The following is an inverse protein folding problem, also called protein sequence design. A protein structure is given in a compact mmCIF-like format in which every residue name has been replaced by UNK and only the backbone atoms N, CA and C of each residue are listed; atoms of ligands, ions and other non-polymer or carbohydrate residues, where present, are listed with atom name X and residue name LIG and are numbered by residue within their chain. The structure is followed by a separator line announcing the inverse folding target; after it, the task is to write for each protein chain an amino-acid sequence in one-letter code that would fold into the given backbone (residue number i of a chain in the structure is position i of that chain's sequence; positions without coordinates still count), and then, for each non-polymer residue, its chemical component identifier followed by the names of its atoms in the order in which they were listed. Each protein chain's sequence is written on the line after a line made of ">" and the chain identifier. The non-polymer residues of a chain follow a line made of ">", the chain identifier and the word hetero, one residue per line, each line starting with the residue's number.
data_IF_209958731241
#
_entry.id   IF_209958731241
#
_cell.length_a   1.000
_cell.length_b   1.000
_cell.length_c   1.000
_cell.angle_alpha   90.00
_cell.angle_beta   90.00
_cell.angle_gamma   90.00
#
_symmetry.space_group_name_H-M   'P 1'
#
loop_
_entity.id
_entity.type
_entity.pdbx_description
1 polymer ?
#
# COMPACT_ATOMS: atom_id res chain seq x y z
N UNK A 1 19.14 0.89 -3.56
CA UNK A 1 18.55 1.04 -1.97
C UNK A 1 17.04 0.99 -2.62
N UNK A 2 16.44 0.49 -1.84
CA UNK A 2 14.44 0.64 -1.45
C UNK A 2 14.62 1.47 -0.54
N UNK A 3 13.12 2.61 -0.84
CA UNK A 3 13.29 3.99 -0.23
C UNK A 3 11.87 3.74 0.82
N UNK A 4 11.70 4.36 2.03
CA UNK A 4 10.93 4.06 2.09
C UNK A 4 9.71 5.34 2.91
N UNK A 5 8.74 5.33 2.75
CA UNK A 5 7.83 6.13 3.06
C UNK A 5 7.02 6.05 4.41
N UNK A 6 7.25 6.85 5.39
CA UNK A 6 6.29 6.76 6.61
C UNK A 6 5.25 7.73 6.80
N UNK A 7 4.14 7.57 6.33
CA UNK A 7 2.79 7.95 6.03
C UNK A 7 1.92 8.12 7.24
N UNK A 8 1.46 9.69 7.23
CA UNK A 8 0.46 10.02 8.30
C UNK A 8 1.03 10.20 9.70
N UNK A 9 2.54 11.11 9.66
CA UNK A 9 3.07 11.53 10.89
C UNK A 9 2.14 12.78 10.91
N UNK A 10 1.92 12.92 12.85
CA UNK A 10 1.27 14.14 12.84
C UNK A 10 2.09 14.96 14.21
N UNK A 11 2.75 14.58 14.59
CA UNK A 11 3.59 14.53 16.17
C UNK A 11 5.37 14.74 15.66
N UNK A 12 5.73 15.91 17.01
CA UNK A 12 7.30 16.31 16.71
C UNK A 12 8.04 14.94 17.03
N UNK A 13 7.42 13.86 18.39
CA UNK A 13 8.34 13.06 18.58
C UNK A 13 8.64 11.88 17.30
N UNK A 14 7.48 11.94 16.40
CA UNK A 14 7.52 11.12 14.92
C UNK A 14 8.95 11.66 14.34
N UNK A 15 8.96 12.69 14.19
CA UNK A 15 10.13 13.15 13.31
C UNK A 15 10.77 13.09 14.35
N UNK A 16 11.35 13.34 14.94
CA UNK A 16 12.61 13.07 16.17
C UNK A 16 12.96 11.53 15.77
N UNK A 17 11.70 10.52 15.89
CA UNK A 17 12.29 9.14 15.53
C UNK A 17 13.04 9.28 14.23
N UNK A 18 12.16 9.69 12.77
CA UNK A 18 12.62 9.47 11.99
C UNK A 18 14.14 10.25 11.36
N UNK A 19 14.42 11.26 12.33
CA UNK A 19 15.93 11.93 11.91
C UNK A 19 16.45 10.84 12.63
N UNK A 20 16.13 10.12 14.05
CA UNK A 20 16.80 9.47 14.47
C UNK A 20 17.56 8.03 13.66
N UNK A 21 16.57 7.25 12.78
CA UNK A 21 16.76 6.33 11.61
C UNK A 21 17.26 7.04 10.55
N UNK A 22 16.97 8.38 10.29
CA UNK A 22 17.70 8.51 9.06
C UNK A 22 19.44 8.69 9.02
N UNK A 23 19.84 9.07 10.60
CA UNK A 23 21.14 8.58 10.88
C UNK A 23 21.86 7.65 10.93
N UNK A 24 20.76 6.46 11.24
CA UNK A 24 21.53 5.20 11.28
C UNK A 24 21.05 4.60 10.53
N UNK A 25 20.49 4.72 9.20
CA UNK A 25 20.68 4.30 7.84
C UNK A 25 20.79 5.55 6.95
N UNK A 26 21.71 5.99 6.69
CA UNK A 26 22.02 7.14 5.58
C UNK A 26 21.50 7.06 4.82
N UNK A 27 22.11 5.76 3.77
CA UNK A 27 21.71 4.96 2.91
C UNK A 27 20.78 4.79 2.08
N UNK A 28 19.46 4.69 3.18
CA UNK A 28 18.12 4.30 2.73
C UNK A 28 17.41 5.67 2.81
N UNK A 29 16.60 6.17 1.70
CA UNK A 29 16.36 7.43 1.71
C UNK A 29 14.44 7.03 1.90
N UNK A 30 14.51 8.47 2.90
CA UNK A 30 13.12 8.34 3.49
C UNK A 30 12.25 9.47 3.52
N UNK A 31 11.39 9.23 3.41
CA UNK A 31 9.81 10.20 2.66
C UNK A 31 8.74 10.53 4.03
N UNK A 32 8.42 11.09 4.17
CA UNK A 32 7.39 11.60 5.53
C UNK A 32 6.24 11.92 4.75
N UNK A 33 5.04 11.46 5.30
CA UNK A 33 3.60 11.44 4.58
C UNK A 33 2.85 12.67 5.65
N UNK A 34 2.12 13.61 5.38
CA UNK A 34 1.80 14.35 5.42
C UNK A 34 0.15 14.36 5.04
N UNK A 35 -0.99 14.14 5.52
CA UNK A 35 -2.63 13.88 5.31
C UNK A 35 -3.28 15.42 5.14
N UNK A 36 -3.70 15.49 4.35
CA UNK A 36 -4.45 17.12 4.03
C UNK A 36 -5.83 16.40 3.65
N UNK A 37 -6.44 15.37 4.18
CA UNK A 37 -7.58 15.23 4.01
C UNK A 37 -8.74 15.29 5.44
N UNK A 38 -9.43 15.71 5.70
CA UNK A 38 -10.39 16.41 7.52
C UNK A 38 -10.63 14.77 7.65
N UNK A 39 -11.28 14.28 6.77
CA UNK A 39 -11.93 12.72 7.51
C UNK A 39 -11.05 11.83 7.89
N UNK A 40 -9.74 11.97 7.63
CA UNK A 40 -8.71 10.97 8.42
C UNK A 40 -8.19 11.45 9.38
N UNK A 41 -8.09 10.42 10.21
CA UNK A 41 -7.82 10.38 11.61
C UNK A 41 -6.16 11.01 11.55
N UNK A 42 -5.42 10.91 11.02
CA UNK A 42 -3.96 11.72 10.44
C UNK A 42 -4.26 12.62 9.69
N UNK A 43 -5.23 13.85 9.71
CA UNK A 43 -5.31 14.86 9.23
C UNK A 43 -4.83 15.96 10.01
N UNK A 44 -3.68 16.41 9.54
CA UNK A 44 -2.99 18.10 9.42
C UNK A 44 -2.91 18.77 9.10
N UNK A 45 -2.61 20.62 9.09
CA UNK A 45 -3.21 21.25 8.56
C UNK A 45 -1.67 21.66 8.01
N UNK A 46 -1.96 22.82 7.36
CA UNK A 46 -0.61 23.22 6.36
C UNK A 46 0.43 24.16 7.41
N UNK A 47 -0.12 24.72 8.39
CA UNK A 47 0.91 25.20 9.46
C UNK A 47 1.27 23.81 10.57
N UNK A 48 0.78 23.11 10.88
CA UNK A 48 1.57 21.93 11.17
C UNK A 48 2.04 20.80 10.69
N UNK A 49 2.17 21.03 9.22
CA UNK A 49 2.99 20.30 8.48
C UNK A 49 4.01 21.23 8.35
N UNK A 50 3.94 22.18 8.25
CA UNK A 50 4.99 23.30 8.10
C UNK A 50 5.86 23.31 9.30
N UNK A 51 5.38 23.45 10.36
CA UNK A 51 6.22 22.67 11.33
C UNK A 51 6.80 22.06 11.59
N UNK A 52 6.71 20.95 11.13
CA UNK A 52 7.03 19.19 11.25
C UNK A 52 8.35 19.05 10.60
N UNK A 53 8.03 19.81 8.85
CA UNK A 53 8.80 19.66 8.01
C UNK A 53 10.16 20.31 8.62
N UNK A 54 9.98 21.74 9.08
CA UNK A 54 10.87 22.43 9.60
C UNK A 54 11.69 21.61 10.72
N UNK A 55 11.38 20.15 11.03
CA UNK A 55 11.97 19.46 12.44
C UNK A 55 12.91 18.61 11.28
N UNK A 56 12.35 18.34 10.64
CA UNK A 56 13.22 17.33 9.91
C UNK A 56 14.46 17.56 9.27
N UNK A 57 15.32 16.35 9.04
CA UNK A 57 16.54 16.70 8.47
C UNK A 57 16.14 16.68 7.01
N UNK A 58 17.06 18.10 6.33
CA UNK A 58 16.72 18.32 5.12
C UNK A 58 17.10 17.70 3.91
N UNK A 59 17.53 16.02 3.98
CA UNK A 59 17.57 15.35 3.11
C UNK A 59 16.18 14.46 2.73
N UNK A 60 15.08 14.22 4.07
CA UNK A 60 14.13 13.68 4.01
C UNK A 60 12.68 14.74 3.24
N UNK A 61 12.32 13.53 2.14
CA UNK A 61 11.60 14.64 1.73
C UNK A 61 9.85 14.37 2.30
N UNK A 62 8.97 15.81 1.89
CA UNK A 62 7.25 15.39 2.22
C UNK A 62 7.01 15.19 0.90
N UNK A 63 5.94 14.46 1.70
CA UNK A 63 4.84 14.13 1.13
C UNK A 63 3.17 14.62 1.06
N UNK A 64 2.84 15.54 0.73
CA UNK A 64 0.98 15.78 0.89
C UNK A 64 0.47 14.37 0.51
N UNK A 65 -0.51 14.07 1.16
CA UNK A 65 -1.90 13.12 1.14
C UNK A 65 -2.93 13.71 0.49
N UNK A 66 -3.64 13.42 -0.72
CA UNK A 66 -4.64 14.23 -0.89
C UNK A 66 -5.70 13.16 -0.93
N UNK A 67 -7.11 13.43 -0.93
CA UNK A 67 -8.10 12.84 -1.44
C UNK A 67 -9.35 13.89 -1.88
N UNK A 68 -9.08 13.85 -3.69
CA UNK A 68 -10.16 14.88 -4.30
C UNK A 68 -10.08 16.30 -4.14
N UNK A 69 -8.90 16.33 -3.64
CA UNK A 69 -8.57 18.04 -3.21
C UNK A 69 -8.75 18.98 -4.76
N UNK A 70 -8.74 20.11 -4.45
CA UNK A 70 -8.66 21.28 -5.27
C UNK A 70 -7.63 21.33 -6.02
N UNK A 71 -7.24 21.66 -7.55
CA UNK A 71 -5.57 21.96 -7.87
C UNK A 71 -4.94 23.12 -7.41
N UNK A 72 -5.91 23.86 -7.27
CA UNK A 72 -5.02 25.20 -6.86
C UNK A 72 -4.94 24.88 -5.27
N UNK A 73 -5.28 24.54 -4.78
CA UNK A 73 -4.84 24.28 -2.88
C UNK A 73 -3.97 23.06 -2.97
N UNK A 74 -3.59 21.86 -3.64
CA UNK A 74 -2.63 21.27 -3.65
C UNK A 74 -1.11 22.03 -4.03
N UNK A 75 -1.63 22.79 -5.65
CA UNK A 75 -0.64 23.75 -5.77
C UNK A 75 0.11 24.37 -4.89
N UNK A 76 -0.67 25.23 -4.20
CA UNK A 76 -0.28 26.21 -3.38
C UNK A 76 0.25 25.38 -2.56
N UNK A 77 0.05 24.48 -1.56
CA UNK A 77 0.92 23.57 -0.25
C UNK A 77 2.32 23.13 -1.01
N UNK A 78 2.51 22.94 -2.36
CA UNK A 78 3.31 22.44 -3.32
C UNK A 78 4.27 23.64 -3.74
N UNK A 79 3.79 24.76 -4.08
CA UNK A 79 4.78 25.99 -4.47
C UNK A 79 5.24 26.82 -3.31
N UNK A 80 4.28 26.79 -2.09
CA UNK A 80 5.04 27.58 -1.00
C UNK A 80 6.28 26.70 0.01
N UNK A 81 6.25 25.36 -0.06
CA UNK A 81 6.97 24.81 -0.17
C UNK A 81 6.82 23.93 1.34
N UNK A 82 5.76 23.51 1.43
CA UNK A 82 5.00 23.24 2.97
C UNK A 82 4.86 21.52 2.97
N UNK A 83 4.94 21.17 1.63
CA UNK A 83 5.61 19.63 0.78
C UNK A 83 6.02 19.50 -0.47
N UNK A 84 7.26 18.69 -0.86
CA UNK A 84 7.89 18.25 -2.09
C UNK A 84 7.54 17.51 -2.96
N UNK A 85 6.50 16.25 -2.46
CA UNK A 85 5.74 15.76 -3.48
C UNK A 85 3.88 16.18 -3.07
N UNK A 86 2.92 15.60 -3.96
CA UNK A 86 1.72 15.51 -3.83
C UNK A 86 0.97 14.50 -3.95
N UNK A 87 0.45 13.05 -3.11
CA UNK A 87 0.05 12.07 -3.51
C UNK A 87 -1.28 12.09 -3.68
N UNK A 88 -1.97 11.81 -4.63
CA UNK A 88 -3.16 12.08 -5.19
C UNK A 88 -4.18 10.66 -4.97
N UNK A 89 -4.72 10.87 -3.97
CA UNK A 89 -5.19 9.40 -3.49
C UNK A 89 -6.87 9.31 -3.38
N UNK A 90 -7.20 9.89 -3.90
CA UNK A 90 -8.93 9.67 -4.28
C UNK A 90 -9.30 9.65 -6.16
N UNK A 91 -10.08 9.92 -6.45
CA UNK A 91 -9.98 9.31 -7.99
C UNK A 91 -9.80 10.59 -8.98
N UNK A 92 -8.91 11.01 -8.51
CA UNK A 92 -7.83 12.47 -9.80
C UNK A 92 -7.65 11.42 -10.51
N UNK A 93 -7.85 11.86 -11.94
CA UNK A 93 -7.96 11.12 -13.51
C UNK A 93 -6.89 12.33 -14.26
N UNK A 94 -5.97 12.23 -14.88
CA UNK A 94 -5.69 12.28 -16.00
C UNK A 94 -5.60 14.15 -16.41
N UNK A 95 -7.30 14.06 -16.33
CA UNK A 95 -7.51 15.83 -16.38
C UNK A 95 -6.90 16.20 -15.45
N UNK A 96 -7.28 15.91 -13.73
CA UNK A 96 -7.05 16.67 -12.83
C UNK A 96 -5.22 16.91 -12.59
N UNK A 97 -4.55 15.65 -13.42
CA UNK A 97 -2.94 15.70 -13.14
C UNK A 97 -2.59 17.12 -14.37
N UNK A 98 -3.21 17.21 -15.48
CA UNK A 98 -2.98 17.96 -16.46
C UNK A 98 -3.18 19.38 -15.72
N UNK A 99 -4.54 19.88 -14.78
CA UNK A 99 -4.72 20.63 -14.70
C UNK A 99 -4.07 21.06 -13.23
N UNK A 100 -2.93 19.88 -12.32
CA UNK A 100 -2.14 20.71 -11.59
C UNK A 100 -1.08 20.92 -12.21
N UNK A 101 -0.46 20.16 -12.91
CA UNK A 101 1.16 20.02 -13.78
C UNK A 101 0.82 21.63 -14.50
N UNK A 102 0.13 22.58 -14.42
CA UNK A 102 -0.15 23.77 -15.56
C UNK A 102 0.30 24.71 -14.14
N UNK A 103 0.08 24.33 -13.07
CA UNK A 103 0.19 25.29 -11.93
C UNK A 103 1.68 24.84 -10.62
N UNK A 104 1.59 23.58 -11.16
CA UNK A 104 3.25 23.16 -10.21
C UNK A 104 4.18 22.36 -11.45
N UNK A 105 5.28 22.58 -10.95
CA UNK A 105 6.43 21.76 -11.47
C UNK A 105 6.97 20.69 -10.69
N UNK A 106 6.21 20.61 -9.51
CA UNK A 106 6.89 19.58 -8.54
C UNK A 106 5.87 18.29 -8.63
N UNK A 107 7.02 17.59 -8.31
CA UNK A 107 6.59 16.08 -8.52
C UNK A 107 5.02 15.49 -8.04
N UNK A 108 4.64 14.70 -8.60
CA UNK A 108 3.28 13.92 -8.30
C UNK A 108 3.56 12.28 -8.02
N UNK A 109 2.44 11.93 -7.01
CA UNK A 109 2.22 10.39 -7.08
C UNK A 109 0.98 9.87 -7.13
N UNK A 110 0.43 9.14 -8.04
CA UNK A 110 -1.12 8.87 -8.16
C UNK A 110 -1.14 7.40 -7.72
N UNK A 111 -1.85 7.38 -6.24
CA UNK A 111 -2.06 5.94 -5.92
C UNK A 111 -3.41 5.50 -6.72
N UNK A 112 -3.11 3.88 -6.50
CA UNK A 112 -4.32 3.26 -7.51
C UNK A 112 -4.44 2.18 -6.56
N UNK A 113 -6.15 1.79 -6.22
CA UNK A 113 -6.53 0.84 -5.31
C UNK A 113 -5.87 -0.08 -6.31
N UNK A 114 -5.35 -1.48 -6.31
CA UNK A 114 -5.18 -2.47 -7.03
C UNK A 114 -5.87 -3.92 -6.44
N UNK A 115 -7.26 -4.50 -6.96
CA UNK A 115 -7.90 -5.08 -6.34
C UNK A 115 -7.95 -6.41 -7.72
N UNK A 116 -7.75 -6.09 -8.70
CA UNK A 116 -7.73 -6.78 -10.10
C UNK A 116 -6.52 -6.64 -11.06
N UNK A 117 -6.35 -7.36 -12.18
CA UNK A 117 -4.91 -7.28 -12.73
C UNK A 117 -5.30 -5.39 -14.26
N UNK A 118 -6.43 -5.33 -14.43
CA UNK A 118 -7.05 -4.06 -15.31
C UNK A 118 -6.16 -2.73 -13.98
N UNK A 119 -6.36 -3.04 -13.25
CA UNK A 119 -6.21 -1.44 -12.05
C UNK A 119 -4.50 -1.11 -12.15
N UNK A 120 -3.70 -2.00 -12.77
CA UNK A 120 -2.67 -2.23 -12.63
C UNK A 120 -2.29 -1.08 -13.85
N UNK A 121 -3.09 -1.25 -15.24
CA UNK A 121 -2.83 -1.06 -16.65
C UNK A 121 -3.03 0.51 -16.23
N UNK A 122 -4.01 0.85 -15.24
CA UNK A 122 -4.23 2.29 -15.01
C UNK A 122 -3.03 2.78 -14.11
N UNK A 123 -2.56 2.68 -13.52
CA UNK A 123 -0.97 2.59 -12.91
C UNK A 123 0.06 2.49 -13.96
N UNK A 124 0.23 2.42 -15.17
CA UNK A 124 1.14 2.42 -16.27
C UNK A 124 0.85 3.33 -16.72
N UNK A 125 -0.18 3.54 -17.57
CA UNK A 125 -0.73 4.50 -18.21
C UNK A 125 -0.43 6.21 -17.43
N UNK A 126 -0.20 6.32 -15.96
CA UNK A 126 -0.33 7.80 -15.42
C UNK A 126 0.88 8.36 -15.76
N UNK A 127 0.57 9.89 -16.03
CA UNK A 127 1.16 10.19 -16.15
C UNK A 127 2.13 11.01 -15.17
N UNK A 128 1.61 10.63 -13.70
CA UNK A 128 2.91 11.56 -12.50
C UNK A 128 3.92 10.77 -12.67
N UNK A 129 4.83 11.00 -11.50
CA UNK A 129 6.20 11.21 -11.97
C UNK A 129 6.57 9.21 -10.89
N UNK A 130 5.58 9.16 -10.11
CA UNK A 130 5.36 7.82 -9.28
C UNK A 130 4.34 7.18 -9.28
N UNK A 131 3.95 6.11 -8.87
CA UNK A 131 2.84 5.44 -8.72
C UNK A 131 2.79 4.88 -7.48
N UNK A 132 1.85 4.69 -6.91
CA UNK A 132 1.89 4.33 -5.68
C UNK A 132 0.22 3.01 -5.63
N UNK A 133 0.76 1.31 -5.13
CA UNK A 133 -0.27 0.51 -5.46
C UNK A 133 -0.67 0.29 -3.85
N UNK A 134 -1.40 0.33 -3.69
CA UNK A 134 -2.66 0.17 -2.34
C UNK A 134 -3.26 -0.95 -2.49
N UNK A 135 -3.45 -1.40 -1.18
CA UNK A 135 -4.40 -3.02 -1.28
C UNK A 135 -6.05 -2.36 -0.79
N UNK A 136 -5.92 -1.06 -0.47
CA UNK A 136 -7.08 -0.22 -0.51
C UNK A 136 -7.56 -0.91 0.94
N UNK A 137 -8.66 -0.03 1.61
CA UNK A 137 -9.75 -0.02 2.94
C UNK A 137 -10.00 -1.32 3.05
N UNK A 138 -9.38 -1.92 4.53
CA UNK A 138 -10.28 -3.26 4.92
C UNK A 138 -9.23 -3.32 5.76
N UNK A 139 -10.26 -3.92 6.96
CA UNK A 139 -9.24 -4.61 8.09
C UNK A 139 -8.61 -5.85 7.92
N UNK A 140 -7.46 -6.24 8.12
CA UNK A 140 -6.57 -7.43 7.41
C UNK A 140 -6.41 -7.19 5.67
N UNK A 141 -7.54 -6.29 5.19
CA UNK A 141 -6.88 -6.39 3.59
C UNK A 141 -5.37 -6.23 3.78
N UNK A 142 -4.70 -7.51 3.31
CA UNK A 142 -3.16 -7.22 2.22
C UNK A 142 -3.01 -7.22 1.22
N UNK A 143 -2.10 -6.39 0.42
CA UNK A 143 -2.30 -6.63 -0.91
C UNK A 143 -1.78 -8.17 -1.46
N UNK A 144 -2.38 -8.65 -2.72
CA UNK A 144 -2.23 -9.55 -2.84
C UNK A 144 -1.05 -9.60 -4.23
N UNK A 145 0.37 -10.10 -3.56
CA UNK A 145 1.59 -9.33 -4.48
C UNK A 145 1.18 -10.64 -5.62
N UNK A 146 0.80 -11.47 -5.86
CA UNK A 146 0.85 -12.36 -6.74
C UNK A 146 0.23 -11.65 -8.31
N UNK A 147 -0.55 -10.30 -7.88
CA UNK A 147 -1.16 -9.62 -8.97
C UNK A 147 -0.03 -8.92 -9.92
N UNK A 148 1.49 -8.86 -8.76
CA UNK A 148 2.28 -7.67 -9.21
C UNK A 148 3.52 -8.65 -10.32
N UNK A 149 3.40 -10.13 -10.24
CA UNK A 149 3.80 -11.47 -11.26
C UNK A 149 5.09 -12.20 -9.55
N UNK A 150 5.30 -13.26 -10.17
CA UNK A 150 6.51 -13.72 -9.47
C UNK A 150 7.84 -13.66 -10.23
N UNK A 151 8.36 -12.38 -9.34
CA UNK A 151 9.48 -12.14 -9.84
C UNK A 151 10.79 -13.45 -9.89
N UNK A 152 10.63 -13.97 -8.70
CA UNK A 152 11.65 -15.41 -8.52
C UNK A 152 12.57 -15.87 -9.62
N UNK A 153 11.82 -15.82 -10.98
CA UNK A 153 12.32 -16.69 -12.35
C UNK A 153 13.65 -15.85 -12.45
N UNK A 154 13.50 -14.38 -12.63
CA UNK A 154 14.33 -14.06 -13.91
C UNK A 154 15.74 -13.11 -13.44
N UNK A 155 15.08 -12.73 -11.98
CA UNK A 155 15.97 -11.85 -10.78
C UNK A 155 17.64 -11.98 -11.07
N UNK A 156 17.59 -13.45 -10.74
CA UNK A 156 19.00 -14.74 -10.30
C UNK A 156 20.33 -14.59 -11.53
N UNK A 157 19.40 -14.79 -12.68
CA UNK A 157 20.13 -15.23 -14.07
C UNK A 157 20.96 -14.28 -14.57
N UNK A 158 20.63 -12.96 -14.28
CA UNK A 158 21.21 -11.70 -15.06
C UNK A 158 22.44 -10.83 -14.40
N UNK A 159 23.10 -11.08 -13.23
CA UNK A 159 23.56 -10.28 -12.82
C UNK A 159 25.05 -9.83 -13.62
N UNK A 160 25.25 -10.08 -14.86
CA UNK A 160 26.32 -9.81 -15.24
C UNK A 160 26.12 -9.08 -16.52
N UNK A 161 24.96 -8.01 -16.55
CA UNK A 161 24.89 -7.07 -17.29
C UNK A 161 24.04 -5.79 -17.16
N UNK A 162 25.09 -4.45 -16.87
CA UNK A 162 24.26 -3.20 -16.36
C UNK A 162 23.08 -2.67 -16.58
N UNK A 163 21.85 -3.18 -17.22
CA UNK A 163 20.77 -2.31 -17.23
C UNK A 163 20.13 -2.71 -15.69
N UNK A 164 19.54 -2.18 -15.79
CA UNK A 164 18.72 -2.22 -14.28
C UNK A 164 17.63 -2.98 -14.03
N UNK A 165 17.41 -3.35 -13.01
CA UNK A 165 16.37 -4.30 -12.73
C UNK A 165 14.83 -3.38 -12.47
N UNK A 166 14.56 -4.27 -13.78
CA UNK A 166 12.78 -3.67 -14.12
C UNK A 166 12.26 -4.87 -15.76
N UNK A 167 12.87 -6.32 -15.37
CA UNK A 167 12.03 -6.62 -16.65
C UNK A 167 10.78 -7.88 -16.23
N UNK A 168 10.43 -7.79 -15.19
CA UNK A 168 9.08 -8.90 -14.58
C UNK A 168 8.54 -8.34 -14.24
N UNK A 169 8.58 -6.64 -14.07
CA UNK A 169 7.13 -6.23 -12.97
C UNK A 169 6.82 -5.47 -14.01
N UNK A 170 5.13 -5.93 -13.93
CA UNK A 170 4.37 -5.37 -15.28
C UNK A 170 4.11 -3.89 -15.53
N UNK A 171 4.75 -3.08 -13.86
CA UNK A 171 4.46 -1.74 -14.40
C UNK A 171 5.41 -1.30 -14.99
N UNK A 172 6.79 -1.56 -15.44
CA UNK A 172 8.00 -1.45 -16.19
C UNK A 172 8.38 0.38 -15.42
N UNK A 173 7.88 0.88 -14.43
CA UNK A 173 8.11 2.12 -13.79
C UNK A 173 8.73 2.04 -12.54
N UNK A 174 9.04 3.04 -11.94
CA UNK A 174 9.37 2.94 -10.37
C UNK A 174 8.08 4.02 -9.46
N UNK A 175 7.69 2.47 -8.90
CA UNK A 175 6.50 2.33 -8.07
C UNK A 175 6.36 2.05 -6.37
N UNK A 176 5.56 2.91 -5.93
CA UNK A 176 5.75 2.70 -4.23
C UNK A 176 4.47 1.71 -3.84
N UNK A 177 5.29 0.54 -3.11
CA UNK A 177 4.35 -0.37 -2.82
C UNK A 177 3.33 -0.11 -1.00
N UNK A 178 2.37 -0.27 -1.39
CA UNK A 178 1.44 0.12 0.13
C UNK A 178 0.32 -1.23 0.31
N UNK A 179 -0.34 -0.96 1.35
CA UNK A 179 -1.53 -2.01 1.14
C UNK A 179 -1.12 -2.59 2.57
N UNK A 180 -1.31 -2.90 4.00
CA UNK A 180 -1.07 -3.11 4.77
C UNK A 180 0.37 -4.08 5.12
N UNK A 181 1.60 -3.33 5.11
CA UNK A 181 2.94 -3.35 4.94
C UNK A 181 2.98 -3.28 6.51
N UNK A 182 4.24 -4.11 6.97
CA UNK A 182 4.24 -4.29 8.51
C UNK A 182 5.58 -4.76 8.72
N UNK A 183 6.43 -4.55 9.91
CA UNK A 183 7.93 -4.98 10.07
C UNK A 183 7.98 -6.67 9.84
N UNK A 184 6.71 -7.82 9.81
CA UNK A 184 6.76 -8.85 9.59
C UNK A 184 6.38 -9.53 8.16
N UNK A 185 6.07 -8.31 7.11
CA UNK A 185 5.62 -8.45 6.16
C UNK A 185 6.56 -7.90 4.95
N UNK A 186 7.46 -6.51 5.12
CA UNK A 186 8.05 -5.91 4.40
C UNK A 186 8.93 -6.47 4.10
N UNK A 187 9.83 -7.84 4.28
CA UNK A 187 10.78 -8.15 3.28
C UNK A 187 10.33 -9.04 2.49
N UNK A 188 9.25 -9.89 2.47
CA UNK A 188 8.81 -10.59 1.88
C UNK A 188 7.81 -9.69 0.38
N UNK A 189 7.64 -8.47 0.83
CA UNK A 189 6.58 -7.68 0.11
C UNK A 189 7.66 -7.42 -1.26
N UNK A 190 9.12 -6.93 -0.90
CA UNK A 190 10.36 -6.38 -1.07
C UNK A 190 11.08 -7.54 -2.20
N UNK A 191 11.09 -8.46 -2.08
CA UNK A 191 11.56 -10.26 -2.60
C UNK A 191 10.41 -10.13 -3.51
N UNK A 192 9.39 -10.26 -3.57
CA UNK A 192 8.44 -10.68 -4.35
C UNK A 192 7.82 -9.83 -5.44
N UNK A 193 8.05 -8.47 -5.13
CA UNK A 193 7.70 -7.08 -5.99
C UNK A 193 8.42 -6.20 -6.33
N UNK A 194 9.64 -6.06 -5.98
CA UNK A 194 11.16 -5.66 -6.00
C UNK A 194 10.55 -3.85 -6.34
N UNK A 195 9.84 -3.37 -5.50
CA UNK A 195 9.17 -1.64 -5.61
C UNK A 195 10.69 -0.84 -5.68
N UNK A 196 10.08 0.08 -5.87
CA UNK A 196 11.20 1.06 -6.05
C UNK A 196 11.08 1.50 -4.23
N UNK A 197 9.99 1.29 -4.13
CA UNK A 197 10.21 1.72 -2.27
C UNK A 197 8.52 1.13 -1.36
N UNK A 198 8.75 1.36 -0.53
CA UNK A 198 7.58 0.59 0.52
C UNK A 198 6.52 1.93 1.29
N UNK A 199 5.25 2.23 1.03
CA UNK A 199 4.87 3.18 1.80
C UNK A 199 4.07 2.47 2.93
N UNK A 200 4.39 3.19 4.55
CA UNK A 200 3.67 2.58 5.40
C UNK A 200 2.76 3.83 6.14
N UNK A 201 1.97 3.25 7.04
CA UNK A 201 1.20 3.76 7.54
C UNK A 201 0.60 3.31 8.88
N UNK A 202 -0.12 2.26 9.19
CA UNK A 202 -0.56 1.49 10.55
C UNK A 202 -0.09 0.65 11.06
N UNK A 203 0.84 -0.12 9.99
CA UNK A 203 1.67 -1.41 10.44
C UNK A 203 2.63 -0.78 11.63
N UNK A 204 3.37 0.24 11.20
CA UNK A 204 3.85 0.92 12.24
C UNK A 204 3.52 1.86 13.68
N UNK A 205 1.76 1.73 13.96
CA UNK A 205 0.98 2.32 14.78
C UNK A 205 1.03 1.03 15.97
N UNK A 206 0.93 1.72 16.98
CA UNK A 206 0.72 1.26 18.65
C UNK A 206 -0.57 2.11 19.04
N UNK A 207 -1.84 1.52 19.41
CA UNK A 207 -2.71 2.22 19.57
C UNK A 207 -2.96 3.61 19.13
N UNK A 208 -2.97 3.61 17.43
CA UNK A 208 -3.00 4.34 17.08
C UNK A 208 -2.07 5.58 16.47
N UNK A 209 -1.05 5.03 17.44
CA UNK A 209 0.29 5.97 17.02
C UNK A 209 1.42 5.67 16.31
N UNK A 210 2.17 6.57 15.82
CA UNK A 210 3.51 5.86 15.70
C UNK A 210 4.22 4.95 16.49
N UNK A 211 4.67 4.03 16.24
CA UNK A 211 5.54 3.18 17.71
C UNK A 211 7.55 3.67 17.02
N UNK A 212 7.63 4.06 17.46
CA UNK A 212 9.58 3.90 17.50
C UNK A 212 10.30 2.98 17.16
N UNK A 213 9.62 1.64 17.70
CA UNK A 213 10.18 0.30 17.83
C UNK A 213 10.17 -0.44 16.72
N UNK A 214 8.43 -0.18 16.14
CA UNK A 214 7.88 -0.36 14.78
C UNK A 214 8.36 -0.10 13.84
N UNK A 215 8.85 1.39 13.82
CA UNK A 215 9.08 2.36 12.78
C UNK A 215 10.82 1.66 12.30
N UNK A 216 11.34 1.64 13.35
CA UNK A 216 13.01 1.04 13.29
C UNK A 216 13.20 -0.24 13.08
N UNK A 217 12.33 -1.21 13.36
CA UNK A 217 12.11 -2.76 12.83
C UNK A 217 11.76 -2.82 11.52
N UNK A 218 10.69 -1.81 10.53
CA UNK A 218 10.06 -1.87 9.59
C UNK A 218 11.38 -1.49 8.60
N UNK A 219 12.18 0.16 9.01
CA UNK A 219 13.19 0.28 7.91
C UNK A 219 14.49 -0.98 8.22
N UNK A 220 14.42 -1.58 9.41
CA UNK A 220 15.38 -2.79 9.09
C UNK A 220 15.47 -3.55 8.53
N UNK A 221 14.42 -4.43 8.22
CA UNK A 221 13.74 -5.07 7.59
C UNK A 221 13.83 -5.19 5.74
N UNK A 222 13.63 -3.60 5.41
CA UNK A 222 14.29 -3.41 4.17
C UNK A 222 15.56 -3.18 3.87
N UNK A 223 16.07 -2.78 4.97
CA UNK A 223 17.46 -2.47 4.67
C UNK A 223 18.21 -4.35 4.76
N UNK A 224 17.70 -5.08 5.32
CA UNK A 224 17.76 -6.67 5.29
C UNK A 224 17.80 -7.10 4.06
N UNK A 225 16.45 -6.84 3.42
CA UNK A 225 15.99 -7.16 2.23
C UNK A 225 17.40 -6.27 0.87
N UNK A 226 17.57 -5.46 1.14
CA UNK A 226 18.34 -4.69 -0.08
C UNK A 226 19.87 -5.65 0.20
N UNK A 227 20.10 -5.37 1.64
CA UNK A 227 21.36 -5.96 1.62
C UNK A 227 21.73 -7.74 0.92
N UNK A 228 20.17 -8.09 1.89
CA UNK A 228 20.32 -10.00 0.97
C UNK A 228 19.88 -9.67 -0.91
N UNK A 229 19.52 -8.65 -1.57
CA UNK A 229 19.28 -8.80 -2.77
C UNK A 229 20.61 -8.09 -3.40
N UNK A 230 21.67 -6.87 -2.60
CA UNK A 230 22.96 -7.14 -3.71
C UNK A 230 24.29 -7.97 -3.05
N UNK A 231 23.92 -8.66 -2.02
CA UNK A 231 24.94 -9.77 -2.15
C UNK A 231 25.25 -10.90 -3.51
N UNK A 232 26.16 -11.05 -4.07
CA UNK A 232 26.59 -11.83 -4.79
C UNK A 232 25.92 -13.12 -4.54
N UNK A 233 25.81 -13.69 -5.54
CA UNK A 233 25.29 -15.19 -5.47
C UNK A 233 26.76 -15.96 -4.93
N UNK A 234 26.56 -16.38 -3.75
CA UNK A 234 27.27 -17.40 -3.49
C UNK A 234 27.48 -18.79 -4.24
N UNK A 235 28.15 -19.53 -4.84
CA UNK A 235 27.90 -20.26 -6.15
C UNK A 235 27.83 -21.83 -5.35
N UNK A 236 26.67 -22.71 -4.86
CA UNK A 236 26.65 -23.48 -4.51
C UNK A 236 27.44 -24.46 -5.07
N UNK A 237 28.27 -25.02 -3.97
CA UNK A 237 29.49 -26.04 -4.66
C UNK A 237 28.42 -27.41 -4.76
N UNK A 238 27.09 -27.31 -5.65
CA UNK A 238 26.92 -28.52 -6.27
C UNK A 238 27.76 -28.74 -7.17
N UNK A 239 28.95 -29.38 -7.35
CA UNK A 239 29.80 -30.09 -8.31
C UNK A 239 30.43 -31.29 -7.36
N UNK A 240 30.12 -32.62 -8.35
CA UNK A 240 30.71 -33.45 -7.87
C UNK A 240 30.05 -34.82 -6.64
N UNK A 241 29.36 -35.23 -6.75
CA UNK A 241 29.38 -36.88 -6.56
C UNK A 241 28.35 -37.94 -7.52
N UNK A 242 28.94 -38.47 -8.01
CA UNK A 242 28.58 -39.32 -9.35
C UNK A 242 28.16 -40.36 -8.37
N UNK A 243 26.79 -40.93 -9.35
CA UNK A 243 26.32 -42.28 -8.38
C UNK A 243 27.61 -43.13 -8.53
N UNK A 244 28.37 -43.93 -8.25
CA UNK A 244 28.88 -45.17 -8.19
C UNK A 244 28.12 -46.56 -8.42
N UNK A 245 27.88 -46.82 -9.89
CA UNK A 245 27.37 -48.27 -9.92
C UNK A 245 26.76 -49.46 -9.08
N UNK A 246 25.48 -49.93 -9.73
CA UNK A 246 24.88 -50.20 -9.46
C UNK A 246 25.33 -52.22 -9.39
N UNK A 247 24.58 -53.00 -8.54
CA UNK A 247 24.60 -54.14 -8.27
C UNK A 247 23.35 -54.80 -8.45
N UNK A 248 22.83 -55.90 -8.66
CA UNK A 248 21.40 -56.24 -8.94
C UNK A 248 20.78 -57.39 -8.33
N UNK A 249 19.46 -57.34 -8.14
CA UNK A 249 18.92 -58.51 -7.30
C UNK A 249 17.58 -59.02 -8.13
N UNK A 250 17.64 -60.30 -8.49
CA UNK A 250 16.78 -60.78 -9.18
C UNK A 250 15.06 -60.96 -9.12
N UNK A 251 14.85 -60.70 -10.33
CA UNK A 251 12.89 -61.08 -10.47
C UNK A 251 12.43 -62.66 -9.76
N UNK A 252 11.54 -62.71 -9.18
CA UNK A 252 10.71 -63.81 -10.03
C UNK A 252 8.84 -63.29 -9.46
N UNK A 253 8.40 -64.16 -10.82
CA UNK A 253 7.06 -63.41 -11.06
C UNK A 253 6.16 -65.06 -10.28
N UNK A 254 5.04 -65.42 -10.93
CA UNK A 254 3.75 -64.47 -11.10
C UNK A 254 2.41 -64.88 -10.36
N UNK A 255 1.41 -64.30 -10.31
CA UNK A 255 0.61 -64.74 -11.41
C UNK A 255 -0.84 -63.99 -11.17
N UNK A 256 -1.77 -64.29 -12.18
CA UNK A 256 -2.95 -63.29 -11.98
C UNK A 256 -4.72 -63.93 -11.20
N UNK A 257 -5.25 -62.89 -11.36
CA UNK A 257 -7.09 -63.72 -11.29
C UNK A 257 -7.65 -62.38 -11.37
N UNK A 258 -8.58 -62.60 -12.73
CA UNK A 258 -9.62 -61.54 -12.81
C UNK A 258 -11.38 -61.69 -12.07
N UNK A 259 -11.94 -61.09 -12.58
CA UNK A 259 -13.31 -60.98 -12.61
C UNK A 259 -13.87 -59.67 -11.63
N UNK A 260 -14.86 -58.86 -13.07
CA UNK A 260 -16.07 -58.80 -12.83
C UNK A 260 -17.04 -58.36 -12.03
N UNK A 261 -18.09 -57.35 -11.45
CA UNK A 261 -19.51 -57.14 -11.60
C UNK A 261 -19.70 -56.06 -11.09
N UNK A 262 -20.55 -55.67 -12.41
CA UNK A 262 -21.98 -54.73 -12.42
C UNK A 262 -22.28 -54.08 -10.61
N UNK A 263 -23.51 -52.83 -10.68
CA UNK A 263 -23.57 -52.15 -9.95
C UNK A 263 -25.15 -52.49 -9.51
N UNK A 264 -25.23 -51.34 -8.01
CA UNK A 264 -27.04 -51.34 -7.88
C UNK A 264 -26.75 -50.38 -6.34
N UNK A 265 -28.63 -49.58 -7.32
CA UNK A 265 -28.53 -48.69 -6.76
C UNK A 265 -29.71 -48.91 -4.75
N UNK A 266 -30.28 -47.55 -4.83
CA UNK A 266 -31.35 -47.85 -3.82
C UNK A 266 -30.62 -46.76 -2.85
N UNK A 267 -31.73 -45.62 -2.34
CA UNK A 267 -32.55 -45.45 -1.83
C UNK A 267 -33.06 -43.93 -1.27
N UNK A 268 -34.52 -43.77 -1.85
CA UNK A 268 -34.77 -42.26 -1.49
C UNK A 268 -35.42 -41.70 -0.21
N UNK A 269 -35.76 -40.61 -0.09
CA UNK A 269 -36.38 -39.54 1.18
C UNK A 269 -36.30 -39.22 2.19
N UNK A 270 -36.03 -37.99 2.63
CA UNK A 270 -37.57 -37.73 3.02
C UNK A 270 -37.82 -36.47 3.22
N UNK A 271 -38.68 -35.62 3.25
CA UNK A 271 -39.47 -34.69 2.89
C UNK A 271 -39.89 -33.58 4.17
N UNK A 272 -40.51 -32.60 3.82
CA UNK A 272 -40.99 -31.57 4.81
C UNK A 272 -40.28 -30.73 5.61
N UNK A 273 -40.94 -29.24 5.57
CA UNK A 273 -42.24 -28.33 5.62
C UNK A 273 -41.13 -26.84 5.31
N UNK A 274 -42.07 -25.97 4.66
CA UNK A 274 -42.76 -24.45 5.05
C UNK A 274 -42.01 -24.04 5.95
N UNK A 275 -41.67 -22.45 5.80
CA UNK A 275 -42.38 -21.36 4.77
C UNK A 275 -42.00 -20.30 4.90
N UNK A 276 -42.02 -19.40 3.55
CA UNK A 276 -42.02 -17.91 3.54
C UNK A 276 -43.11 -17.22 4.20
N UNK A 277 -42.86 -16.17 4.84
CA UNK A 277 -43.65 -15.18 3.80
C UNK A 277 -42.93 -13.25 4.02
N UNK A 278 -43.15 -12.84 2.80
CA UNK A 278 -43.07 -11.55 2.27
C UNK A 278 -44.56 -11.09 2.27
N UNK A 279 -44.76 -9.60 2.00
CA UNK A 279 -44.32 -8.46 2.54
C UNK A 279 -45.40 -7.49 2.33
N UNK A 280 -45.00 -6.30 2.99
CA UNK A 280 -46.10 -4.76 3.19
C UNK A 280 -46.31 -4.45 4.39
N UNK A 281 -46.54 -3.20 4.88
CA UNK A 281 -47.14 -2.02 4.81
C UNK A 281 -46.62 -0.83 5.72
N UNK A 282 -46.24 0.53 4.95
CA UNK A 282 -46.70 1.70 5.68
C UNK A 282 -48.37 2.07 4.89
N UNK A 283 -48.76 3.32 5.43
CA UNK A 283 -48.85 4.27 5.60
C UNK A 283 -49.50 5.77 6.62
N UNK A 284 -48.83 7.25 6.30
CA UNK A 284 -49.87 7.78 6.93
C UNK A 284 -49.14 8.43 8.26
N UNK A 285 -48.90 9.58 7.70
CA UNK A 285 -49.36 11.33 8.06
C UNK A 285 -50.25 11.56 8.74
N UNK A 286 -49.67 12.45 9.79
CA UNK A 286 -51.25 13.99 9.99
C UNK A 286 -50.75 14.78 10.92
N UNK A 287 -50.23 15.49 10.92
CA UNK A 287 -50.65 17.32 11.18
C UNK A 287 -50.78 17.26 13.02
N UNK A 288 -50.57 18.44 13.46
CA UNK A 288 -50.49 20.17 12.93
C UNK A 288 -50.58 20.61 13.61
N UNK A 289 -49.18 22.21 13.74
CA UNK A 289 -50.08 23.14 14.67
C UNK A 289 -49.56 23.66 15.77
N UNK A 290 -49.26 24.55 16.57
CA UNK A 290 -48.98 26.01 16.11
C UNK A 290 -48.54 26.89 16.88
N UNK A 291 -47.62 28.21 16.02
CA UNK A 291 -48.26 29.66 16.35
C UNK A 291 -47.30 29.82 17.35
N UNK A 292 -46.13 30.41 17.50
CA UNK A 292 -46.02 32.06 17.38
C UNK A 292 -46.12 32.99 18.89
N UNK A 293 -44.90 33.92 19.16
CA UNK A 293 -44.63 35.07 18.73
C UNK A 293 -43.41 35.93 18.76
N UNK A 294 -43.02 37.25 18.55
CA UNK A 294 -42.11 38.27 18.74
C UNK A 294 -40.54 38.28 18.41
N UNK A 295 -39.92 38.34 17.38
CA UNK A 295 -38.58 39.32 17.05
C UNK A 295 -39.48 40.93 18.16
N UNK A 296 -38.03 41.86 18.24
CA UNK A 296 -36.86 41.76 18.30
C UNK A 296 -36.50 43.08 18.89
N UNK A 297 -35.68 43.58 19.95
CA UNK A 297 -34.47 45.46 20.12
C UNK A 297 -33.69 45.12 21.06
N UNK A 298 -32.26 45.24 20.95
CA UNK A 298 -32.02 46.65 20.86
C UNK A 298 -30.03 46.18 20.80
N UNK A 299 -29.60 46.30 20.04
CA UNK A 299 -28.40 47.25 20.18
C UNK A 299 -27.62 48.14 21.06
N UNK A 300 -26.28 48.24 20.60
CA UNK A 300 -24.88 48.84 20.43
C UNK A 300 -24.21 48.93 22.47
N UNK A 301 -23.07 48.49 22.29
CA UNK A 301 -21.88 49.02 21.58
C UNK A 301 -21.47 50.14 22.97
N UNK A 302 -20.43 49.68 24.09
CA UNK A 302 -19.23 50.01 24.03
C UNK A 302 -18.35 50.15 25.45
N UNK A 303 -17.21 49.93 25.35
CA UNK A 303 -16.05 49.95 26.27
C UNK A 303 -16.63 49.79 27.84
N UNK A 304 -15.78 48.88 28.56
CA UNK A 304 -14.35 48.84 28.97
C UNK A 304 -13.74 47.49 29.28
#
# INVERSE_FOLDING_TARGET
>A
MTCVKFCGITRACDVESINALHRSYPKTPLYVGFVFYAPSKRAISASQALQLKSLLAPEISTVGVFVNEQPAAVASLLNSGVIDYAQLHGSEDEAYIARLCKRTKKPLIQAFCVKQACDIERARTSSAAMVLLDAGKGEGARFNWSLLGDTRADARADAQNDAPANRNNVLQRAYLLAGGLSPENVFLACELCHPFGVDVSSGIETQGSKDPAKMQQFLEEVVRFDTWYAAPTQATPFAQSAPTQATPFAKTAPTAHAAQLAPAAHDAANAAAHAQPAPASAPAQAATNGTSTHSPCSQRRHHD
#
